data_IF_611603131691
#
_entry.id   IF_611603131691
#
_cell.length_a   1.000
_cell.length_b   1.000
_cell.length_c   1.000
_cell.angle_alpha   90.00
_cell.angle_beta   90.00
_cell.angle_gamma   90.00
#
_symmetry.space_group_name_H-M   'P 1'
#
loop_
_entity.id
_entity.type
_entity.pdbx_description
1 polymer ?
#
# COMPACT_ATOMS: atom_id res chain seq x y z
N UNK A 1 19.35 6.79 -25.56
CA UNK A 1 20.06 5.70 -24.30
C UNK A 1 22.05 5.52 -24.15
N UNK A 2 21.96 6.08 -23.26
CA UNK A 2 23.79 6.03 -22.64
C UNK A 2 23.19 5.92 -21.14
N UNK A 3 23.49 4.26 -20.94
CA UNK A 3 23.55 3.44 -19.82
C UNK A 3 24.98 3.90 -18.96
N UNK A 4 24.74 3.87 -17.84
CA UNK A 4 25.58 4.20 -17.22
C UNK A 4 26.73 3.46 -16.82
N UNK A 5 28.17 4.17 -17.91
CA UNK A 5 29.44 3.27 -17.61
C UNK A 5 29.92 3.69 -16.91
N UNK A 6 29.81 4.54 -15.38
CA UNK A 6 30.56 4.40 -14.22
C UNK A 6 30.09 4.07 -13.01
N UNK A 7 30.41 3.50 -12.42
CA UNK A 7 30.07 2.82 -11.32
C UNK A 7 30.20 1.16 -10.71
N UNK A 8 30.91 0.85 -9.63
CA UNK A 8 30.98 -0.44 -9.72
C UNK A 8 30.05 -1.00 -8.83
N UNK A 9 28.84 -1.62 -9.94
CA UNK A 9 27.86 -2.51 -9.94
C UNK A 9 28.34 -3.68 -9.61
N UNK A 10 27.87 -4.10 -8.62
CA UNK A 10 27.57 -5.33 -7.69
C UNK A 10 27.17 -6.37 -8.33
N UNK A 11 28.31 -7.72 -8.71
CA UNK A 11 27.41 -8.48 -9.71
C UNK A 11 26.83 -9.53 -9.38
N UNK A 12 25.82 -10.27 -10.16
CA UNK A 12 25.23 -11.18 -9.19
C UNK A 12 25.69 -12.01 -9.24
N UNK A 13 26.73 -12.59 -9.10
CA UNK A 13 28.00 -13.65 -8.37
C UNK A 13 28.33 -13.31 -7.64
N UNK A 14 28.21 -11.84 -7.17
CA UNK A 14 29.11 -11.37 -6.33
C UNK A 14 27.79 -11.37 -4.81
N UNK A 15 26.78 -10.80 -5.04
CA UNK A 15 24.87 -10.97 -4.18
C UNK A 15 24.99 -12.39 -3.74
N UNK A 16 25.06 -13.42 -5.11
CA UNK A 16 24.86 -14.63 -4.58
C UNK A 16 25.26 -15.07 -3.61
N UNK A 17 26.98 -14.90 -3.45
CA UNK A 17 27.86 -15.31 -2.59
C UNK A 17 27.32 -14.62 -0.99
N UNK A 18 27.07 -13.34 -0.92
CA UNK A 18 26.86 -12.50 0.48
C UNK A 18 25.05 -13.01 0.62
N UNK A 19 24.52 -13.72 -0.23
CA UNK A 19 23.34 -14.47 0.28
C UNK A 19 23.49 -15.68 0.81
N UNK A 20 24.39 -16.59 0.13
CA UNK A 20 25.05 -17.47 0.56
C UNK A 20 25.73 -17.61 1.96
N UNK A 21 26.74 -16.24 2.10
CA UNK A 21 27.51 -16.44 3.72
C UNK A 21 26.72 -15.28 4.38
N UNK A 22 25.78 -15.03 4.24
CA UNK A 22 24.85 -13.76 5.02
C UNK A 22 24.70 -14.64 6.46
N UNK A 23 25.66 -13.45 7.11
CA UNK A 23 25.39 -13.59 9.13
C UNK A 23 25.10 -12.19 8.68
N UNK A 24 24.45 -11.92 9.98
CA UNK A 24 23.57 -10.88 10.67
C UNK A 24 24.70 -9.95 11.29
N UNK A 25 25.94 -11.16 11.21
CA UNK A 25 27.01 -9.84 12.05
C UNK A 25 27.97 -9.50 11.37
N UNK A 26 28.56 -9.46 10.46
CA UNK A 26 29.30 -9.39 9.92
C UNK A 26 29.19 -8.02 9.42
N UNK A 27 30.51 -7.28 9.54
CA UNK A 27 30.48 -5.72 9.53
C UNK A 27 30.36 -5.25 8.19
N UNK A 28 31.56 -5.79 7.20
CA UNK A 28 32.10 -5.28 5.33
C UNK A 28 29.70 -5.43 5.27
N UNK A 29 29.45 -6.54 5.65
CA UNK A 29 28.32 -6.75 4.70
C UNK A 29 27.37 -5.51 4.82
N UNK A 30 27.31 -4.96 6.14
CA UNK A 30 26.29 -3.80 6.22
C UNK A 30 26.83 -2.57 5.43
N UNK A 31 27.91 -2.28 4.91
CA UNK A 31 28.31 -1.09 4.04
C UNK A 31 28.22 -1.18 2.60
N UNK A 32 28.60 -2.79 1.94
CA UNK A 32 28.33 -3.13 1.33
C UNK A 32 26.43 -3.12 0.64
N UNK A 33 25.57 -3.46 1.48
CA UNK A 33 24.39 -3.77 1.31
C UNK A 33 23.82 -1.91 1.36
N UNK A 34 24.43 -0.94 2.01
CA UNK A 34 24.38 0.32 2.09
C UNK A 34 24.83 0.80 0.67
N UNK A 35 25.39 0.92 0.43
CA UNK A 35 25.82 1.03 -1.37
C UNK A 35 24.77 0.22 -2.21
N UNK A 36 24.57 -0.77 -2.26
CA UNK A 36 23.54 -1.76 -2.95
C UNK A 36 22.45 -0.74 -2.54
N UNK A 37 21.88 -0.67 -1.61
CA UNK A 37 20.58 -0.14 -1.23
C UNK A 37 20.30 1.46 -2.00
N UNK A 38 21.40 2.14 -2.20
CA UNK A 38 21.68 3.57 -2.45
C UNK A 38 21.88 3.32 -4.20
N UNK A 39 22.33 2.46 -5.17
CA UNK A 39 22.56 2.35 -6.55
C UNK A 39 21.04 1.39 -6.73
N UNK A 40 20.00 0.77 -6.09
CA UNK A 40 19.56 -0.17 -6.54
C UNK A 40 17.54 0.30 -5.59
N UNK A 41 17.04 1.54 -5.30
CA UNK A 41 16.48 1.58 -4.37
C UNK A 41 15.56 1.08 -4.45
N UNK A 42 14.86 0.18 -5.47
CA UNK A 42 14.09 -0.22 -5.54
C UNK A 42 14.01 -1.85 -5.45
N UNK A 43 15.79 -2.53 -5.01
CA UNK A 43 15.60 -3.41 -5.07
C UNK A 43 15.72 -4.59 -3.58
N UNK A 44 14.38 -4.69 -3.41
CA UNK A 44 13.70 -5.21 -2.20
C UNK A 44 14.41 -6.32 -1.47
N UNK A 45 15.16 -7.13 -1.99
CA UNK A 45 15.71 -8.43 -0.67
C UNK A 45 17.31 -7.87 -0.22
N UNK A 46 17.92 -6.59 -1.52
CA UNK A 46 18.88 -6.01 -0.49
C UNK A 46 18.50 -4.71 0.66
N UNK A 47 17.26 -4.21 0.50
CA UNK A 47 16.75 -3.43 1.26
C UNK A 47 16.49 -4.62 2.61
N UNK A 48 15.90 -5.42 2.47
CA UNK A 48 15.36 -6.20 3.78
C UNK A 48 16.59 -6.83 4.38
N UNK A 49 17.46 -7.63 3.94
CA UNK A 49 19.08 -7.96 4.38
C UNK A 49 19.24 -6.71 4.99
N UNK A 50 19.68 -5.32 4.48
CA UNK A 50 20.43 -4.19 5.27
C UNK A 50 19.28 -4.03 6.41
N UNK A 51 17.99 -3.79 6.11
CA UNK A 51 17.13 -3.54 7.20
C UNK A 51 17.11 -4.60 8.94
N UNK A 52 17.76 -5.44 8.41
CA UNK A 52 18.16 -6.71 9.73
C UNK A 52 19.25 -7.02 9.96
N UNK A 53 20.28 -6.61 9.49
CA UNK A 53 21.88 -5.74 9.88
C UNK A 53 21.76 -4.71 10.83
N UNK A 54 20.91 -3.88 10.24
CA UNK A 54 20.46 -2.83 11.48
C UNK A 54 19.84 -2.98 12.77
N UNK A 55 19.06 -4.01 12.35
CA UNK A 55 18.21 -4.33 13.41
C UNK A 55 19.40 -4.69 14.45
N UNK A 56 19.63 -6.15 14.16
CA UNK A 56 21.01 -6.96 14.95
C UNK A 56 22.35 -5.85 15.45
N UNK A 57 22.23 -4.98 14.40
CA UNK A 57 23.50 -4.24 15.01
C UNK A 57 22.83 -2.77 16.25
N UNK A 58 21.67 -2.79 16.62
CA UNK A 58 20.83 -1.41 17.22
C UNK A 58 21.04 -0.71 16.76
N UNK A 59 21.45 -0.32 15.77
CA UNK A 59 21.62 1.08 14.66
C UNK A 59 20.26 1.88 15.01
N UNK A 60 20.69 3.68 15.09
CA UNK A 60 19.42 4.84 15.33
C UNK A 60 19.39 4.95 14.04
N UNK A 61 19.59 3.90 12.70
CA UNK A 61 19.04 4.37 11.34
C UNK A 61 18.01 3.44 10.87
N UNK A 62 17.54 2.25 12.00
CA UNK A 62 16.90 1.28 11.55
C UNK A 62 15.53 1.64 11.41
N UNK A 63 15.25 2.26 12.07
CA UNK A 63 13.76 2.47 12.35
C UNK A 63 13.46 3.79 11.40
N UNK A 64 13.85 4.25 10.80
CA UNK A 64 13.96 4.94 9.09
C UNK A 64 13.74 4.08 8.04
N UNK A 65 15.22 3.32 8.07
CA UNK A 65 15.57 2.96 7.12
C UNK A 65 14.06 2.16 7.05
N UNK A 66 13.86 0.89 8.32
CA UNK A 66 12.51 -0.33 7.96
C UNK A 66 11.59 0.60 7.53
N UNK A 67 10.77 1.94 7.71
CA UNK A 67 9.82 3.08 7.46
C UNK A 67 9.71 3.09 5.84
N UNK A 68 11.47 3.40 5.63
CA UNK A 68 11.28 3.35 3.94
C UNK A 68 11.32 2.41 3.21
N UNK A 69 11.98 1.52 3.92
CA UNK A 69 11.77 -0.42 3.50
C UNK A 69 10.36 -0.72 2.98
N UNK A 70 9.67 -0.34 3.86
CA UNK A 70 8.18 -0.89 4.58
C UNK A 70 7.27 -0.50 3.29
N UNK A 71 7.91 0.70 2.76
CA UNK A 71 7.16 1.60 2.03
C UNK A 71 7.48 1.31 0.18
N UNK A 72 8.55 0.60 -0.06
CA UNK A 72 9.08 0.07 -1.09
C UNK A 72 8.15 -1.10 -1.63
N UNK A 73 8.52 -2.25 -0.09
CA UNK A 73 8.03 -3.51 -0.02
C UNK A 73 6.72 -3.87 -0.93
N UNK A 74 6.52 -4.56 -1.87
CA UNK A 74 5.42 -4.99 -1.55
C UNK A 74 4.43 -5.70 -0.87
N UNK A 75 4.73 -6.43 0.00
CA UNK A 75 4.01 -7.14 0.82
C UNK A 75 4.55 -6.67 2.50
N UNK A 76 4.41 -5.64 3.23
CA UNK A 76 4.89 -5.04 4.78
C UNK A 76 4.80 -6.30 5.92
N UNK A 77 3.75 -7.18 4.92
CA UNK A 77 3.63 -8.33 6.56
C UNK A 77 4.93 -9.31 6.16
N UNK A 78 5.45 -9.48 5.37
CA UNK A 78 6.46 -10.57 4.80
C UNK A 78 7.84 -9.82 5.25
N UNK A 79 7.66 -8.17 5.55
CA UNK A 79 8.82 -7.73 5.92
C UNK A 79 9.09 -8.17 7.30
N UNK A 80 7.70 -7.68 7.94
CA UNK A 80 7.68 -7.38 9.34
C UNK A 80 7.89 -9.01 9.98
N UNK A 81 7.08 -10.04 9.59
CA UNK A 81 7.21 -11.79 9.96
C UNK A 81 8.60 -12.18 9.61
N UNK A 82 9.63 -11.12 8.42
CA UNK A 82 11.11 -12.17 8.97
C UNK A 82 11.85 -11.04 9.81
N UNK A 83 11.59 -9.87 9.98
CA UNK A 83 12.31 -8.98 10.90
C UNK A 83 11.98 -9.27 11.69
N UNK A 84 10.69 -10.24 12.49
CA UNK A 84 10.53 -10.77 13.59
C UNK A 84 11.10 -12.36 13.74
N UNK A 85 11.32 -12.71 12.92
CA UNK A 85 11.89 -14.01 12.62
C UNK A 85 10.55 -14.85 12.26
N UNK A 86 9.88 -14.46 12.10
CA UNK A 86 8.57 -15.65 12.38
C UNK A 86 8.15 -16.19 10.64
N UNK A 87 9.63 -15.69 10.07
CA UNK A 87 8.92 -16.16 8.39
C UNK A 87 9.21 -17.27 8.03
N UNK A 88 8.29 -18.57 8.27
CA UNK A 88 8.91 -19.84 7.65
C UNK A 88 8.94 -19.53 5.72
N UNK A 89 10.00 -20.02 5.38
CA UNK A 89 10.52 -19.96 3.81
C UNK A 89 9.51 -22.05 3.55
N UNK A 90 8.70 -21.66 3.15
CA UNK A 90 8.23 -22.92 2.46
C UNK A 90 8.92 -23.53 1.60
N UNK A 91 10.44 -24.51 1.75
CA UNK A 91 10.99 -24.88 0.93
C UNK A 91 10.33 -25.96 -0.09
N UNK A 92 9.75 -25.48 -0.71
CA UNK A 92 8.97 -27.01 -1.83
C UNK A 92 10.29 -27.61 -1.68
N UNK A 93 9.98 -28.88 -1.10
CA UNK A 93 11.06 -29.73 -1.59
C UNK A 93 10.62 -30.23 -3.33
N UNK A 94 11.36 -30.47 -4.24
CA UNK A 94 10.87 -31.03 -5.75
C UNK A 94 11.36 -32.25 -5.44
N UNK A 95 9.92 -32.77 -5.28
CA UNK A 95 9.68 -34.16 -5.68
C UNK A 95 8.33 -34.57 -6.23
N UNK A 96 7.95 -34.45 -7.55
CA UNK A 96 6.81 -35.45 -8.44
C UNK A 96 5.44 -35.12 -8.46
N UNK A 97 4.66 -34.90 -9.45
CA UNK A 97 3.65 -34.77 -9.61
C UNK A 97 2.51 -35.88 -9.28
N UNK A 98 1.17 -35.29 -8.50
CA UNK A 98 0.37 -35.36 -8.83
C UNK A 98 -1.22 -35.00 -8.38
N UNK A 99 -2.11 -34.63 -8.90
CA UNK A 99 -3.76 -34.42 -8.87
C UNK A 99 -4.33 -33.80 -7.80
N UNK A 100 -5.12 -33.02 -8.10
CA UNK A 100 -6.02 -32.20 -7.93
C UNK A 100 -7.16 -33.10 -6.40
N UNK A 101 -7.10 -31.74 -6.13
CA UNK A 101 -9.00 -31.18 -5.44
C UNK A 101 -9.35 -30.42 -3.73
N UNK A 102 -10.25 -29.46 -4.17
CA UNK A 102 -10.71 -29.10 -3.56
C UNK A 102 -11.05 -29.55 -1.25
N UNK A 103 -10.68 -28.29 -1.23
CA UNK A 103 -11.66 -27.43 -0.19
C UNK A 103 -11.43 -26.57 0.54
N UNK A 104 -12.83 -25.97 1.10
CA UNK A 104 -13.06 -24.85 1.43
C UNK A 104 -12.65 -24.86 2.92
N UNK A 105 -13.40 -24.10 3.70
CA UNK A 105 -13.20 -23.73 5.32
C UNK A 105 -12.12 -24.07 5.99
N UNK A 106 -11.87 -22.90 7.54
CA UNK A 106 -12.82 -22.82 8.17
C UNK A 106 -11.43 -21.85 9.23
N UNK A 107 -12.76 -20.30 9.76
CA UNK A 107 -12.35 -19.95 10.73
C UNK A 107 -12.27 -20.62 11.70
N UNK A 108 -11.89 -20.81 12.47
CA UNK A 108 -11.78 -21.12 13.96
C UNK A 108 -10.53 -21.25 15.09
N UNK A 109 -10.17 -20.21 16.04
CA UNK A 109 -9.70 -20.41 17.30
C UNK A 109 -8.52 -21.22 17.21
N UNK A 110 -7.09 -20.60 17.81
CA UNK A 110 -6.33 -20.84 18.16
C UNK A 110 -6.19 -19.76 19.49
N UNK A 111 -6.49 -19.98 20.93
CA UNK A 111 -6.01 -19.43 22.05
C UNK A 111 -4.60 -20.28 22.79
N UNK A 112 -3.74 -19.19 22.62
CA UNK A 112 -2.59 -18.73 23.54
C UNK A 112 -2.40 -17.61 24.23
N UNK A 113 -2.57 -17.85 25.53
CA UNK A 113 -2.35 -17.26 27.02
C UNK A 113 -0.87 -17.47 26.91
N UNK A 114 0.19 -16.04 26.70
CA UNK A 114 1.35 -16.00 27.50
C UNK A 114 1.23 -14.56 27.81
N UNK A 115 1.36 -14.26 29.35
CA UNK A 115 1.56 -12.65 29.51
C UNK A 115 3.10 -12.59 29.86
N UNK A 116 3.49 -11.43 29.60
CA UNK A 116 3.53 -10.23 30.61
C UNK A 116 4.05 -8.95 29.34
N UNK A 117 3.89 -7.76 29.91
CA UNK A 117 4.11 -6.52 30.07
C UNK A 117 5.27 -5.98 29.00
N UNK A 118 5.03 -4.60 28.26
CA UNK A 118 4.20 -3.59 28.18
C UNK A 118 4.12 -2.55 26.85
N UNK A 119 3.74 -2.50 26.37
CA UNK A 119 3.63 -1.18 24.88
C UNK A 119 2.37 -1.53 24.15
N UNK A 120 1.78 -0.54 24.27
CA UNK A 120 0.22 -0.73 23.55
C UNK A 120 0.49 -1.10 22.55
N UNK A 121 -0.03 -2.25 22.53
CA UNK A 121 -0.50 -3.08 20.93
C UNK A 121 -1.80 -2.37 19.99
N UNK A 122 -1.02 -1.20 19.73
CA UNK A 122 -1.76 -0.76 18.25
C UNK A 122 -1.92 -2.30 17.35
N UNK A 123 -1.69 -3.10 17.61
CA UNK A 123 -1.87 -4.29 16.54
C UNK A 123 -3.37 -4.83 17.07
N UNK A 124 -4.48 -4.77 15.86
CA UNK A 124 -5.61 -5.03 15.34
C UNK A 124 -6.40 -4.22 16.46
N UNK A 125 -6.98 -3.30 16.29
CA UNK A 125 -8.46 -2.46 16.84
C UNK A 125 -8.83 -2.77 15.75
N UNK A 126 -10.27 -3.26 15.73
CA UNK A 126 -11.30 -3.27 14.43
C UNK A 126 -11.46 -1.47 14.19
N UNK A 127 -12.25 -1.54 12.91
CA UNK A 127 -13.12 -0.50 12.64
C UNK A 127 -13.69 0.33 13.59
N UNK A 128 -14.39 -0.53 14.31
CA UNK A 128 -15.44 -0.66 15.28
C UNK A 128 -14.76 0.43 16.70
N UNK A 129 -13.99 -0.44 16.98
CA UNK A 129 -12.92 -0.14 18.14
C UNK A 129 -12.31 1.07 17.73
N UNK A 130 -11.78 1.65 16.93
CA UNK A 130 -11.35 2.71 15.92
C UNK A 130 -12.09 3.81 16.43
N UNK A 131 -13.50 3.85 15.99
CA UNK A 131 -14.17 4.60 16.08
C UNK A 131 -15.04 5.53 17.49
N UNK A 132 -15.32 4.16 18.30
CA UNK A 132 -15.44 4.12 19.36
C UNK A 132 -14.24 5.16 20.48
N UNK A 133 -13.04 4.75 20.37
CA UNK A 133 -11.50 5.52 20.76
C UNK A 133 -12.12 7.51 20.04
N UNK A 134 -12.18 7.36 18.86
CA UNK A 134 -12.38 9.10 18.25
C UNK A 134 -13.72 9.73 19.20
N UNK A 135 -15.00 8.91 19.41
CA UNK A 135 -15.78 9.39 20.26
C UNK A 135 -15.58 10.37 21.65
N UNK A 136 -14.82 8.61 22.41
CA UNK A 136 -14.07 9.44 23.41
C UNK A 136 -13.14 10.19 23.73
N UNK A 137 -12.42 10.40 22.80
CA UNK A 137 -11.73 11.70 22.83
C UNK A 137 -12.41 12.96 22.35
N UNK A 138 -13.18 13.30 22.64
CA UNK A 138 -13.92 14.43 21.53
C UNK A 138 -14.81 14.77 23.09
N UNK A 139 -15.20 13.83 23.71
CA UNK A 139 -15.69 14.37 25.00
C UNK A 139 -14.86 14.66 26.13
N UNK A 140 -13.57 13.92 26.31
CA UNK A 140 -12.66 14.27 27.56
C UNK A 140 -11.87 15.32 27.10
N UNK A 141 -11.87 15.58 26.04
CA UNK A 141 -10.79 17.16 25.52
C UNK A 141 -11.33 18.66 25.62
N UNK A 142 -12.59 18.86 26.72
CA UNK A 142 -13.01 19.78 26.69
C UNK A 142 -12.49 20.63 28.33
N UNK A 143 -11.07 19.89 28.89
CA UNK A 143 -10.30 20.39 29.59
C UNK A 143 -9.02 20.50 29.85
N UNK A 144 -8.35 21.63 29.52
CA UNK A 144 -6.99 22.34 29.73
C UNK A 144 -6.10 21.40 28.55
N UNK A 145 -6.15 22.05 27.47
CA UNK A 145 -4.61 21.70 26.63
C UNK A 145 -3.92 23.06 27.19
N UNK A 146 -2.70 22.34 27.43
CA UNK A 146 -2.16 24.20 27.86
C UNK A 146 -1.29 24.31 26.57
N UNK A 147 -1.48 26.09 26.64
CA UNK A 147 -1.53 26.70 25.77
C UNK A 147 0.12 27.20 25.56
N UNK A 148 1.10 26.28 25.63
CA UNK A 148 2.18 26.53 25.75
C UNK A 148 2.25 25.37 23.99
N UNK A 149 1.54 24.36 23.96
CA UNK A 149 2.04 23.71 22.73
C UNK A 149 1.14 23.89 21.55
N UNK A 150 0.67 24.88 21.98
CA UNK A 150 -0.55 25.63 20.70
C UNK A 150 0.39 26.87 20.06
N UNK A 151 1.66 27.44 21.28
CA UNK A 151 2.00 28.48 20.83
C UNK A 151 2.78 28.49 19.64
N UNK A 152 3.63 27.52 19.13
CA UNK A 152 4.50 27.47 17.64
C UNK A 152 3.08 27.17 16.56
N UNK A 153 1.91 26.73 16.62
CA UNK A 153 0.96 26.84 15.99
C UNK A 153 0.30 28.29 15.79
N UNK A 154 0.07 28.85 16.65
CA UNK A 154 -0.41 30.30 16.91
C UNK A 154 0.50 31.39 16.00
N UNK A 155 1.93 31.09 16.65
CA UNK A 155 2.60 32.17 15.88
C UNK A 155 3.21 31.49 14.48
N UNK A 156 2.78 30.13 13.59
CA UNK A 156 3.01 29.82 12.10
C UNK A 156 1.77 30.53 11.89
N UNK A 157 0.64 30.54 12.14
CA UNK A 157 -1.05 31.26 11.55
C UNK A 157 -0.59 32.64 11.75
N UNK A 158 -0.05 33.25 13.24
CA UNK A 158 0.14 34.73 12.43
C UNK A 158 1.16 35.42 11.68
N UNK A 159 2.40 34.29 11.15
CA UNK A 159 3.40 34.89 10.30
C UNK A 159 2.96 34.02 9.14
N UNK A 160 2.76 35.53 7.95
CA UNK A 160 2.45 35.35 6.83
C UNK A 160 3.21 34.78 5.81
N UNK A 161 3.81 33.18 5.98
CA UNK A 161 4.97 33.01 5.25
C UNK A 161 4.83 32.24 3.84
N UNK A 162 5.04 33.94 2.92
CA UNK A 162 5.00 33.62 1.42
C UNK A 162 6.44 32.82 0.79
N UNK A 163 5.99 31.63 1.13
CA UNK A 163 7.13 31.65 0.13
C UNK A 163 7.92 31.47 -1.03
N UNK A 164 8.93 32.92 -1.23
CA UNK A 164 9.37 33.02 -2.53
C UNK A 164 9.87 32.00 -3.39
N UNK A 165 9.27 31.21 -3.76
CA UNK A 165 10.06 30.33 -4.38
C UNK A 165 10.70 31.03 -6.20
N UNK A 166 12.23 30.85 -6.12
CA UNK A 166 12.57 31.80 -7.91
C UNK A 166 11.91 31.04 -8.55
N UNK A 167 11.11 31.00 -9.17
CA UNK A 167 10.74 30.82 -10.54
C UNK A 167 11.97 30.83 -11.01
N UNK A 168 12.42 29.95 -11.57
CA UNK A 168 13.21 29.94 -12.70
C UNK A 168 12.92 29.87 -13.84
N UNK A 169 12.22 31.12 -14.59
CA UNK A 169 11.02 30.93 -15.48
C UNK A 169 11.66 30.39 -17.18
N UNK A 170 12.84 29.67 -17.40
CA UNK A 170 13.61 29.42 -18.49
C UNK A 170 12.43 27.77 -18.46
N UNK A 171 12.31 26.84 -17.87
CA UNK A 171 12.07 25.43 -17.52
C UNK A 171 10.74 25.15 -17.47
N UNK A 172 9.95 26.18 -16.78
CA UNK A 172 8.23 25.64 -17.13
C UNK A 172 7.51 25.62 -17.92
N UNK A 173 8.19 24.46 -19.12
CA UNK A 173 7.20 23.98 -19.87
C UNK A 173 5.80 23.45 -19.22
N UNK A 174 4.86 24.75 -19.53
CA UNK A 174 3.68 24.27 -19.00
C UNK A 174 2.76 23.23 -19.86
N UNK A 175 2.85 22.14 -19.38
CA UNK A 175 2.70 20.97 -20.50
C UNK A 175 0.95 20.62 -19.88
N UNK A 176 0.23 20.93 -20.56
CA UNK A 176 -1.44 20.79 -20.81
C UNK A 176 -1.21 19.69 -20.40
N UNK A 177 -1.41 19.12 -19.20
CA UNK A 177 -2.15 17.71 -19.45
C UNK A 177 -3.62 17.16 -19.25
N UNK A 178 -4.29 18.47 -19.58
CA UNK A 178 -5.60 18.40 -18.88
C UNK A 178 -6.48 17.94 -20.38
N UNK A 179 -5.19 17.88 -22.10
CA UNK A 179 -5.80 17.26 -23.11
C UNK A 179 -5.42 15.69 -23.40
N UNK A 180 -4.59 15.45 -22.41
CA UNK A 180 -4.25 13.91 -22.49
C UNK A 180 -5.31 13.49 -21.69
N UNK A 181 -6.34 13.02 -22.00
CA UNK A 181 -7.31 12.35 -21.65
C UNK A 181 -6.64 10.56 -22.01
N UNK A 182 -6.12 10.36 -20.67
CA UNK A 182 -5.35 9.03 -20.62
C UNK A 182 -5.78 7.53 -20.92
N UNK A 183 -7.58 8.34 -20.13
CA UNK A 183 -7.93 6.74 -20.54
C UNK A 183 -9.18 7.16 -21.23
N UNK A 184 -9.91 5.96 -22.13
CA UNK A 184 -11.17 5.90 -22.53
C UNK A 184 -12.14 6.25 -21.64
N UNK A 185 -13.52 6.24 -21.82
CA UNK A 185 -14.59 6.47 -20.42
C UNK A 185 -15.27 4.99 -20.63
N UNK A 186 -14.51 4.35 -21.52
CA UNK A 186 -14.75 2.73 -21.10
C UNK A 186 -14.31 1.62 -20.57
N UNK A 187 -12.48 2.80 -20.51
CA UNK A 187 -11.66 2.10 -19.60
C UNK A 187 -12.14 2.55 -17.87
N UNK A 188 -12.56 3.46 -18.00
CA UNK A 188 -13.20 4.11 -16.56
C UNK A 188 -14.14 3.44 -15.76
N UNK A 189 -15.06 2.55 -16.34
CA UNK A 189 -16.36 1.97 -15.95
C UNK A 189 -16.28 0.53 -15.00
N UNK A 190 -16.47 1.20 -13.71
CA UNK A 190 -16.59 0.21 -13.01
C UNK A 190 -18.09 -0.34 -12.05
N UNK A 191 -18.32 -1.66 -11.59
CA UNK A 191 -19.43 -1.85 -11.16
C UNK A 191 -20.26 -1.01 -10.08
N UNK A 192 -19.35 -0.15 -8.97
CA UNK A 192 -19.73 0.75 -7.82
C UNK A 192 -19.83 2.11 -8.99
N UNK A 193 -19.06 2.52 -9.91
CA UNK A 193 -19.88 3.74 -10.93
C UNK A 193 -21.29 3.36 -11.43
N UNK A 194 -21.53 2.03 -12.17
CA UNK A 194 -22.52 1.87 -12.52
C UNK A 194 -23.30 1.70 -11.14
N UNK A 195 -23.31 1.20 -9.94
CA UNK A 195 -24.38 1.64 -9.27
C UNK A 195 -24.57 3.11 -8.46
N UNK A 196 -23.84 3.88 -8.96
CA UNK A 196 -23.77 5.19 -8.39
C UNK A 196 -24.46 6.06 -9.80
N UNK A 197 -25.06 5.64 -10.60
CA UNK A 197 -25.57 6.13 -11.97
C UNK A 197 -27.24 5.74 -11.63
N UNK A 198 -27.43 4.93 -10.87
CA UNK A 198 -28.76 3.97 -10.88
C UNK A 198 -29.12 5.37 -9.95
N UNK A 199 -28.18 5.35 -8.71
CA UNK A 199 -28.62 6.08 -7.65
C UNK A 199 -29.16 7.34 -7.99
N UNK A 200 -28.01 7.95 -8.99
CA UNK A 200 -28.47 9.14 -9.58
C UNK A 200 -29.78 9.61 -10.88
N UNK A 201 -30.21 7.94 -10.85
CA UNK A 201 -31.25 7.64 -11.74
C UNK A 201 -30.73 8.03 -12.83
N UNK A 202 -29.70 8.14 -13.24
CA UNK A 202 -29.17 7.93 -14.97
C UNK A 202 -29.11 6.73 -15.15
N UNK A 203 -29.98 6.24 -15.53
CA UNK A 203 -30.53 4.56 -15.99
C UNK A 203 -29.34 4.63 -17.39
N UNK A 204 -29.93 5.62 -18.36
CA UNK A 204 -28.77 5.15 -19.43
C UNK A 204 -27.37 4.80 -19.59
N UNK A 205 -26.87 5.68 -18.84
CA UNK A 205 -25.63 5.80 -18.39
C UNK A 205 -25.33 4.18 -17.75
N UNK A 206 -26.29 4.01 -16.33
CA UNK A 206 -25.92 2.79 -16.25
C UNK A 206 -25.62 1.22 -16.93
N UNK A 207 -26.93 1.36 -17.70
CA UNK A 207 -26.73 0.59 -18.55
C UNK A 207 -25.61 0.24 -19.96
N UNK A 208 -25.04 1.19 -20.12
CA UNK A 208 -23.56 1.66 -21.12
C UNK A 208 -22.22 0.80 -20.09
N UNK A 209 -22.50 1.33 -18.91
CA UNK A 209 -21.22 0.91 -18.03
C UNK A 209 -21.44 -0.84 -17.85
N UNK A 210 -22.82 -1.35 -17.50
CA UNK A 210 -23.20 -2.69 -17.51
C UNK A 210 -22.68 -3.35 -18.70
N UNK A 211 -22.79 -2.83 -19.70
CA UNK A 211 -22.38 -3.52 -21.10
C UNK A 211 -21.38 -3.34 -21.33
N UNK A 212 -20.50 -2.32 -21.39
CA UNK A 212 -18.58 -2.01 -21.14
C UNK A 212 -18.43 -3.37 -20.07
N UNK A 213 -18.90 -3.46 -19.13
CA UNK A 213 -18.38 -4.59 -18.00
C UNK A 213 -18.59 -5.71 -18.16
N UNK A 214 -19.79 -6.25 -18.86
CA UNK A 214 -20.15 -7.65 -19.49
C UNK A 214 -18.66 -7.73 -20.66
N UNK A 215 -18.61 -6.75 -21.39
CA UNK A 215 -17.08 -6.78 -22.31
C UNK A 215 -16.11 -7.03 -21.79
N UNK A 216 -15.73 -6.20 -20.67
CA UNK A 216 -14.68 -6.65 -19.63
C UNK A 216 -14.39 -7.83 -19.10
N UNK A 217 -15.62 -7.99 -18.58
CA UNK A 217 -15.42 -9.27 -17.56
C UNK A 217 -16.41 -10.38 -17.80
N UNK A 218 -16.39 -11.09 -19.00
CA UNK A 218 -17.13 -11.93 -19.53
C UNK A 218 -17.91 -13.35 -18.15
N UNK A 219 -17.09 -13.73 -17.37
CA UNK A 219 -17.78 -14.49 -16.44
C UNK A 219 -18.40 -14.28 -15.67
N UNK A 220 -18.93 -12.40 -15.57
CA UNK A 220 -19.78 -11.99 -14.89
C UNK A 220 -20.97 -12.01 -16.07
N UNK A 221 -21.05 -11.78 -16.82
CA UNK A 221 -22.02 -11.66 -17.82
C UNK A 221 -23.45 -11.52 -17.60
N UNK A 222 -23.38 -13.30 -16.57
CA UNK A 222 -25.38 -13.46 -16.30
C UNK A 222 -25.80 -12.49 -15.12
N UNK A 223 -24.68 -12.04 -14.21
CA UNK A 223 -25.23 -10.65 -13.71
C UNK A 223 -25.13 -9.78 -14.12
N UNK A 224 -24.08 -9.16 -14.80
CA UNK A 224 -24.79 -8.17 -15.55
C UNK A 224 -26.04 -8.04 -16.37
N UNK A 225 -26.25 -9.00 -16.98
CA UNK A 225 -27.40 -8.83 -18.37
C UNK A 225 -28.56 -8.65 -16.43
N UNK A 226 -29.21 -9.12 -15.88
CA UNK A 226 -30.09 -9.26 -14.89
C UNK A 226 -29.80 -8.10 -14.41
N UNK A 227 -28.86 -7.08 -13.89
CA UNK A 227 -28.61 -5.86 -13.38
C UNK A 227 -29.44 -4.78 -14.62
N UNK A 228 -28.89 -5.27 -15.63
CA UNK A 228 -29.53 -4.43 -17.08
C UNK A 228 -30.78 -4.27 -17.36
N UNK A 229 -31.67 -5.83 -16.74
CA UNK A 229 -32.87 -5.94 -17.17
C UNK A 229 -33.50 -5.07 -16.03
N UNK A 230 -33.13 -5.47 -14.56
CA UNK A 230 -33.56 -4.93 -13.52
C UNK A 230 -33.65 -3.06 -13.98
N UNK A 231 -32.74 -2.42 -14.38
CA UNK A 231 -32.39 -1.18 -14.73
C UNK A 231 -33.67 -0.96 -15.91
N UNK A 232 -33.84 -1.63 -17.11
CA UNK A 232 -34.77 -1.90 -18.03
C UNK A 232 -36.10 -1.78 -16.86
N UNK A 233 -36.43 -2.50 -16.01
CA UNK A 233 -37.61 -2.26 -15.52
C UNK A 233 -38.12 -1.21 -14.71
N UNK A 234 -37.06 -0.59 -14.06
CA UNK A 234 -37.16 0.89 -13.33
C UNK A 234 -37.35 1.82 -14.33
N UNK A 235 -36.55 2.27 -15.72
CA UNK A 235 -36.60 2.41 -16.60
C UNK A 235 -38.51 3.02 -17.31
N UNK A 236 -39.03 1.79 -17.77
CA UNK A 236 -40.00 1.59 -17.93
C UNK A 236 -41.54 2.13 -16.57
N UNK A 237 -40.72 1.95 -15.66
CA UNK A 237 -41.84 2.33 -14.34
C UNK A 237 -41.64 3.90 -14.30
N UNK A 238 -40.45 4.64 -14.64
CA UNK A 238 -40.42 6.05 -14.18
C UNK A 238 -41.16 7.03 -15.62
N UNK A 239 -41.42 6.14 -16.99
CA UNK A 239 -41.72 6.85 -18.04
C UNK A 239 -43.03 6.48 -18.11
N UNK A 240 -44.02 5.77 -16.95
CA UNK A 240 -45.17 5.39 -16.93
C UNK A 240 -46.25 6.47 -15.78
N UNK A 241 -44.79 7.26 -14.86
CA UNK A 241 -45.32 8.05 -13.97
C UNK A 241 -45.80 9.61 -14.44
#
# INVERSE_FOLDING_TARGET
MKHLQNGNSMKASEFSKILKTFDENQINTVEDLRKLTKIYPYFHTANFLYVKTLQNKNNLKFASTLERTASISYDRNILMKWINGDYKIKTKKTEEAKSESNTFLDESKVNLKSKSLTNPKITKLSFTDWVSFGNDTINAKSQSINNDEWSIINTFLEKDHKVNIPRNTENDIKIDLSSKELFSDKELMTETLAKIFIKQQKYEKAIQAFKILSFKYPKKNALFANQIEQIKILLKKKNKK
#
